data_IF_228580620801
#
_entry.id   IF_228580620801
#
_cell.length_a   1.000
_cell.length_b   1.000
_cell.length_c   1.000
_cell.angle_alpha   90.00
_cell.angle_beta   90.00
_cell.angle_gamma   90.00
#
_symmetry.space_group_name_H-M   'P 1'
#
loop_
_entity.id
_entity.type
_entity.pdbx_description
1 polymer ?
#
# COMPACT_ATOMS: atom_id res chain seq x y z
N UNK A 1 31.01 30.08 54.69
CA UNK A 1 29.88 29.46 54.86
C UNK A 1 30.02 28.85 53.59
N UNK A 2 29.86 27.72 52.93
CA UNK A 2 30.57 27.26 51.67
C UNK A 2 28.75 27.11 51.31
N UNK A 3 28.39 27.81 49.75
CA UNK A 3 26.84 27.01 49.48
C UNK A 3 27.26 26.50 48.33
N UNK A 4 26.27 24.70 48.71
CA UNK A 4 26.65 24.18 48.18
C UNK A 4 24.87 24.28 46.78
N UNK A 5 26.24 24.91 45.59
CA UNK A 5 25.12 24.33 44.15
C UNK A 5 24.74 23.10 43.87
N UNK A 6 23.56 22.76 44.17
CA UNK A 6 23.47 21.56 43.78
C UNK A 6 22.18 21.78 42.34
N UNK A 7 23.50 20.86 41.32
CA UNK A 7 23.23 21.45 39.89
C UNK A 7 22.15 19.61 39.80
N UNK A 8 20.69 19.97 39.83
CA UNK A 8 19.95 18.83 39.19
C UNK A 8 19.83 18.47 37.77
N UNK A 9 20.50 17.67 37.87
CA UNK A 9 20.81 16.87 36.56
C UNK A 9 19.37 16.69 35.99
N UNK A 10 18.21 16.77 35.65
CA UNK A 10 17.14 16.62 34.85
C UNK A 10 17.57 15.96 33.57
N UNK A 11 17.71 14.19 33.99
CA UNK A 11 17.53 13.20 33.00
C UNK A 11 16.23 13.22 32.20
N UNK A 12 16.49 14.08 31.11
CA UNK A 12 15.27 13.55 30.24
C UNK A 12 15.56 12.30 29.80
N UNK A 13 14.84 11.43 30.25
CA UNK A 13 14.28 10.28 29.82
C UNK A 13 13.66 10.71 28.44
N UNK A 14 14.37 10.36 27.13
CA UNK A 14 14.03 10.13 26.07
C UNK A 14 13.54 8.93 26.02
N UNK A 15 12.25 8.87 26.23
CA UNK A 15 11.70 7.39 26.31
C UNK A 15 12.17 6.82 24.30
N UNK A 16 13.45 6.18 24.37
CA UNK A 16 13.63 4.94 23.68
C UNK A 16 12.22 4.38 23.24
N UNK A 17 11.47 4.84 22.37
CA UNK A 17 10.28 3.62 21.84
C UNK A 17 10.95 2.67 22.25
N UNK A 18 10.90 1.20 22.20
CA UNK A 18 11.24 -0.27 22.18
C UNK A 18 11.17 -0.28 20.76
N UNK A 19 12.15 -1.36 20.06
CA UNK A 19 11.85 -1.49 18.72
C UNK A 19 10.34 -2.28 18.64
N UNK A 20 9.96 -2.66 17.70
CA UNK A 20 8.96 -3.31 17.32
C UNK A 20 9.19 -4.73 17.15
N UNK A 21 8.43 -5.63 17.94
CA UNK A 21 8.74 -6.76 17.79
C UNK A 21 7.56 -7.91 18.69
N UNK A 22 6.73 -8.90 18.04
CA UNK A 22 5.82 -9.91 18.84
C UNK A 22 4.70 -9.68 18.38
N UNK A 23 3.46 -9.19 19.30
CA UNK A 23 2.53 -9.42 18.84
C UNK A 23 1.40 -8.01 19.10
N UNK A 24 1.02 -7.06 17.84
CA UNK A 24 0.27 -6.13 18.12
C UNK A 24 -1.18 -5.58 17.77
N UNK A 25 -1.61 -5.06 18.14
CA UNK A 25 -3.08 -4.66 17.38
C UNK A 25 -3.32 -3.55 16.87
N UNK A 26 -4.23 -3.01 16.17
CA UNK A 26 -4.60 -1.69 15.73
C UNK A 26 -6.15 -1.78 15.87
N UNK A 27 -6.71 -0.62 16.38
CA UNK A 27 -7.76 -0.17 16.71
C UNK A 27 -8.56 -0.62 18.55
N UNK A 28 -9.28 0.45 19.29
CA UNK A 28 -9.65 0.10 20.38
C UNK A 28 -8.32 1.45 21.27
N UNK A 29 -8.66 1.00 22.39
CA UNK A 29 -7.42 1.51 23.27
C UNK A 29 -6.83 1.63 23.25
N UNK A 30 -5.36 2.74 23.02
CA UNK A 30 -4.32 2.73 23.12
C UNK A 30 -3.61 1.91 24.00
N UNK A 31 -2.87 1.20 24.16
CA UNK A 31 -1.82 0.61 25.15
C UNK A 31 0.00 -0.02 24.60
N UNK A 32 0.14 -1.22 25.61
CA UNK A 32 1.46 -1.19 25.34
C UNK A 32 1.74 -2.07 23.80
N UNK A 33 0.89 -3.09 23.49
CA UNK A 33 0.47 -3.65 22.72
C UNK A 33 -0.86 -3.64 21.69
N UNK A 34 -1.51 -2.42 21.96
CA UNK A 34 -2.18 -2.06 21.24
C UNK A 34 -2.06 -0.20 20.73
N UNK A 35 -1.91 -0.51 19.32
CA UNK A 35 -2.19 0.72 18.64
C UNK A 35 -3.93 1.15 18.28
N UNK A 36 -4.13 2.19 18.77
CA UNK A 36 -5.62 3.16 18.79
C UNK A 36 -5.80 3.18 17.21
N UNK A 37 -4.20 4.03 16.48
CA UNK A 37 -5.17 3.81 15.22
C UNK A 37 -3.39 3.36 14.15
N UNK A 38 -3.90 3.79 12.98
CA UNK A 38 -2.76 3.38 11.94
C UNK A 38 -1.45 4.13 12.08
N UNK A 39 -2.01 5.63 12.08
CA UNK A 39 -0.92 6.37 12.37
C UNK A 39 -0.23 6.18 13.57
N UNK A 40 -0.32 5.27 14.73
CA UNK A 40 0.38 5.42 15.86
C UNK A 40 1.29 3.99 15.43
N UNK A 41 1.00 3.14 14.36
CA UNK A 41 1.55 2.07 14.11
C UNK A 41 2.75 2.47 13.06
N UNK A 42 2.19 3.13 11.97
CA UNK A 42 3.21 3.66 11.12
C UNK A 42 4.41 4.83 11.91
N UNK A 43 3.65 5.43 12.73
CA UNK A 43 4.96 6.09 13.28
C UNK A 43 5.51 5.52 14.06
N UNK A 44 5.07 4.15 14.82
CA UNK A 44 6.12 3.85 15.80
C UNK A 44 7.20 2.84 15.04
N UNK A 45 6.55 1.96 13.82
CA UNK A 45 7.56 1.55 12.69
C UNK A 45 8.46 2.58 12.23
N UNK A 46 8.21 3.67 11.60
CA UNK A 46 9.28 4.65 11.06
C UNK A 46 10.02 5.23 12.23
N UNK A 47 9.80 5.30 13.54
CA UNK A 47 10.66 5.60 14.84
C UNK A 47 11.90 4.77 15.17
N UNK A 48 11.00 3.77 15.60
CA UNK A 48 11.70 2.50 16.39
C UNK A 48 12.47 1.37 15.65
N UNK A 49 11.61 0.99 14.40
CA UNK A 49 11.83 0.20 13.46
C UNK A 49 11.47 -1.34 14.13
N UNK A 50 11.88 -2.20 14.01
CA UNK A 50 12.00 -3.54 14.15
C UNK A 50 13.02 -4.30 14.94
N UNK A 51 12.71 -4.99 15.99
CA UNK A 51 14.11 -5.99 16.21
C UNK A 51 13.96 -7.41 16.25
N UNK A 52 12.53 -7.68 15.67
CA UNK A 52 12.40 -9.25 15.59
C UNK A 52 11.21 -9.56 14.59
N UNK A 53 10.30 -10.37 14.28
CA UNK A 53 9.11 -10.68 13.58
C UNK A 53 7.87 -9.73 14.46
N UNK A 54 7.20 -9.17 13.67
CA UNK A 54 5.96 -8.43 14.23
C UNK A 54 4.73 -8.61 13.25
N UNK A 55 3.95 -9.20 14.44
CA UNK A 55 2.70 -9.63 13.73
C UNK A 55 1.18 -8.78 14.62
N UNK A 56 0.25 -8.09 13.50
CA UNK A 56 -0.34 -7.30 13.96
C UNK A 56 -1.96 -8.04 13.65
N UNK A 57 -2.52 -7.33 14.33
CA UNK A 57 -4.20 -7.43 14.19
C UNK A 57 -4.89 -6.57 14.42
N UNK A 58 -5.84 -6.32 12.97
CA UNK A 58 -6.68 -4.78 13.32
C UNK A 58 -8.04 -5.57 13.85
N UNK A 59 -8.81 -4.24 14.71
CA UNK A 59 -9.85 -4.81 15.44
C UNK A 59 -10.50 -4.30 15.33
N UNK A 60 -10.58 -3.14 14.42
CA UNK A 60 -11.67 -2.21 14.23
C UNK A 60 -11.85 -1.50 12.82
N UNK A 61 -12.92 -1.81 12.16
CA UNK A 61 -12.74 -0.40 11.26
C UNK A 61 -12.20 0.89 11.09
N UNK A 62 -11.56 1.36 10.44
CA UNK A 62 -10.87 2.81 10.45
C UNK A 62 -11.01 3.47 9.45
N UNK A 63 -11.27 4.94 9.82
CA UNK A 63 -11.47 5.92 8.51
C UNK A 63 -10.02 6.89 8.74
N UNK A 64 -9.65 7.54 7.27
CA UNK A 64 -8.48 8.06 7.73
C UNK A 64 -8.96 9.33 6.93
N UNK A 65 -7.95 10.27 6.82
CA UNK A 65 -7.90 11.24 6.49
C UNK A 65 -6.34 11.68 5.67
N UNK A 66 -5.66 10.72 5.69
CA UNK A 66 -4.56 10.79 4.81
C UNK A 66 -3.65 9.54 4.83
N UNK A 67 -3.14 8.98 4.02
CA UNK A 67 -2.80 7.73 3.50
C UNK A 67 -1.59 7.05 4.75
N UNK A 68 -2.48 5.82 4.72
CA UNK A 68 -1.38 5.08 5.50
C UNK A 68 -0.13 5.27 4.92
N UNK A 69 0.72 5.17 5.36
CA UNK A 69 2.28 5.11 4.94
C UNK A 69 3.12 4.36 5.74
N UNK A 70 3.79 3.15 5.01
CA UNK A 70 4.29 2.59 5.89
C UNK A 70 5.99 2.86 4.82
N UNK A 71 6.66 3.33 5.88
CA UNK A 71 8.16 3.63 5.81
C UNK A 71 8.91 2.82 6.04
N UNK A 72 10.70 2.39 5.60
CA UNK A 72 11.37 1.66 6.25
C UNK A 72 12.06 2.69 6.95
N UNK A 73 12.30 2.44 7.80
CA UNK A 73 13.22 2.41 9.13
C UNK A 73 14.62 2.12 8.64
N UNK A 74 15.47 3.61 8.58
CA UNK A 74 16.74 3.32 8.19
C UNK A 74 17.84 2.64 9.21
N UNK A 75 17.41 2.53 10.61
CA UNK A 75 18.79 2.34 11.48
C UNK A 75 18.06 0.54 11.71
N UNK A 76 16.45 0.38 12.10
CA UNK A 76 16.11 -1.16 12.29
C UNK A 76 15.13 -1.36 11.27
N UNK A 77 15.72 -1.49 10.10
CA UNK A 77 14.85 -1.97 8.92
C UNK A 77 13.82 -3.78 8.97
N UNK A 78 13.16 -3.63 8.71
CA UNK A 78 12.41 -5.09 7.74
C UNK A 78 13.49 -5.75 7.45
N UNK A 79 13.27 -6.94 6.92
CA UNK A 79 13.92 -8.22 6.22
C UNK A 79 13.73 -9.03 6.60
N UNK A 80 14.07 -10.05 5.69
CA UNK A 80 13.98 -11.17 5.45
C UNK A 80 13.90 -12.56 6.76
N UNK A 81 14.49 -11.77 7.91
CA UNK A 81 14.26 -12.78 9.16
C UNK A 81 13.67 -11.56 10.07
N UNK A 82 12.83 -10.68 9.72
CA UNK A 82 12.58 -9.61 10.57
C UNK A 82 11.35 -8.73 9.87
N UNK A 83 10.22 -9.49 9.89
CA UNK A 83 9.06 -9.21 8.52
C UNK A 83 7.59 -8.38 10.05
N UNK A 84 6.88 -7.80 9.09
CA UNK A 84 6.07 -7.57 9.47
C UNK A 84 4.70 -8.20 8.76
N UNK A 85 3.84 -8.89 10.02
CA UNK A 85 2.57 -9.37 9.04
C UNK A 85 1.10 -8.61 9.63
N UNK A 86 0.40 -8.17 9.39
CA UNK A 86 -0.81 -7.32 9.36
C UNK A 86 -1.79 -8.16 9.23
N UNK A 87 -2.73 -8.93 9.45
CA UNK A 87 -4.24 -9.33 9.28
C UNK A 87 -5.20 -8.38 9.68
N UNK A 88 -5.36 -8.15 8.64
CA UNK A 88 -7.01 -6.96 8.02
C UNK A 88 -7.86 -7.67 8.96
N UNK A 89 -8.09 -8.78 9.25
CA UNK A 89 -9.36 -9.59 9.99
C UNK A 89 -10.63 -9.44 9.54
N UNK A 90 -10.55 -9.37 8.27
CA UNK A 90 -11.78 -8.77 7.20
C UNK A 90 -12.44 -7.21 7.61
N UNK A 91 -11.39 -6.49 8.39
CA UNK A 91 -12.00 -5.28 9.22
C UNK A 91 -11.57 -4.27 7.50
N UNK A 92 -12.29 -2.49 7.76
CA UNK A 92 -11.98 -1.61 7.20
C UNK A 92 -11.08 -0.65 7.00
N UNK A 93 -9.97 -0.32 6.01
CA UNK A 93 -9.42 0.58 6.12
C UNK A 93 -10.19 1.37 5.04
N UNK A 94 -10.63 3.38 5.54
CA UNK A 94 -11.82 3.55 4.48
C UNK A 94 -10.89 5.08 4.49
N UNK A 95 -11.22 5.87 3.25
CA UNK A 95 -10.87 7.12 3.26
C UNK A 95 -10.93 8.06 1.87
N UNK A 96 -11.66 9.31 2.03
CA UNK A 96 -12.07 9.76 0.42
C UNK A 96 -10.47 11.13 0.13
N UNK A 97 -9.98 9.94 -0.34
CA UNK A 97 -7.99 10.50 -1.03
C UNK A 97 -8.19 10.74 -2.24
N UNK A 98 -7.39 11.96 -2.24
CA UNK A 98 -7.30 12.09 -3.92
C UNK A 98 -6.18 11.26 -4.28
N UNK A 99 -5.59 10.78 -3.58
CA UNK A 99 -4.58 9.91 -4.15
C UNK A 99 -4.73 8.56 -3.34
N UNK A 100 -3.51 7.95 -2.91
CA UNK A 100 -3.31 6.25 -2.19
C UNK A 100 -4.05 6.55 -1.49
N UNK A 101 -4.28 4.96 -0.92
CA UNK A 101 -5.20 4.53 0.84
C UNK A 101 -4.10 4.56 1.70
N UNK A 102 -3.24 3.16 0.72
CA UNK A 102 -2.26 2.84 1.47
C UNK A 102 -1.03 2.89 0.76
N UNK A 103 0.28 3.27 1.14
CA UNK A 103 1.76 3.93 0.59
C UNK A 103 2.66 2.49 0.97
N UNK A 104 3.59 2.14 0.35
CA UNK A 104 4.71 1.23 0.59
C UNK A 104 5.67 2.23 0.37
N UNK A 105 6.49 2.75 0.82
CA UNK A 105 7.84 3.71 0.62
C UNK A 105 8.51 2.65 1.10
N UNK A 106 9.17 2.62 0.12
CA UNK A 106 10.60 1.58 0.62
C UNK A 106 10.52 0.87 1.73
N UNK A 107 9.19 0.16 2.37
CA UNK A 107 9.25 -0.57 2.97
C UNK A 107 9.06 -1.82 2.63
N UNK A 108 10.12 -2.85 3.09
CA UNK A 108 10.28 -3.78 2.88
C UNK A 108 10.19 -5.35 3.42
N UNK A 109 9.66 -6.77 3.05
CA UNK A 109 9.32 -7.81 3.78
C UNK A 109 7.64 -7.56 4.63
N UNK A 110 6.43 -6.72 4.52
CA UNK A 110 5.37 -6.46 4.91
C UNK A 110 4.58 -7.30 4.06
N UNK A 111 3.77 -8.04 5.05
CA UNK A 111 2.51 -9.02 4.18
C UNK A 111 1.47 -8.31 5.05
N UNK A 112 0.85 -8.02 4.27
CA UNK A 112 -0.93 -7.04 4.40
C UNK A 112 -1.89 -8.62 4.14
N UNK A 113 -2.76 -8.95 4.85
CA UNK A 113 -3.82 -9.74 4.25
C UNK A 113 -5.45 -9.59 4.81
N UNK A 114 -6.40 -9.74 3.67
CA UNK A 114 -7.57 -10.06 4.63
C UNK A 114 -8.00 -8.60 5.30
N UNK A 115 -7.72 -7.49 4.55
CA UNK A 115 -7.67 -6.13 5.07
C UNK A 115 -8.72 -5.44 3.50
N UNK A 116 -9.87 -4.77 4.15
CA UNK A 116 -10.53 -4.08 2.78
C UNK A 116 -10.14 -2.67 2.80
N UNK A 117 -9.65 -2.53 1.80
CA UNK A 117 -9.27 -1.19 1.63
C UNK A 117 -10.15 -0.11 0.58
N UNK A 118 -10.72 0.33 0.92
CA UNK A 118 -12.15 1.91 0.48
C UNK A 118 -11.66 2.94 0.64
N UNK A 119 -11.35 3.49 -0.99
CA UNK A 119 -11.19 4.89 -0.94
C UNK A 119 -12.44 5.18 -1.52
N UNK A 120 -12.89 6.60 -1.11
CA UNK A 120 -14.46 6.57 -2.06
C UNK A 120 -14.54 8.46 -2.46
N UNK A 121 -12.91 8.74 -2.91
CA UNK A 121 -12.66 9.59 -4.04
C UNK A 121 -13.08 9.38 -5.15
N UNK A 122 -13.80 10.24 -5.72
CA UNK A 122 -13.96 10.79 -7.18
C UNK A 122 -12.41 11.57 -7.71
N UNK A 123 -11.67 11.41 -7.71
CA UNK A 123 -10.06 12.19 -8.01
C UNK A 123 -9.85 11.44 -9.12
N UNK A 124 -8.99 12.06 -10.17
CA UNK A 124 -8.79 11.27 -11.16
C UNK A 124 -7.62 10.58 -10.83
N UNK A 125 -7.04 10.73 -10.09
CA UNK A 125 -5.92 10.22 -9.47
C UNK A 125 -5.91 8.98 -7.71
N UNK A 126 -7.13 8.58 -7.71
CA UNK A 126 -7.57 8.19 -6.89
C UNK A 126 -6.69 6.76 -6.79
N UNK A 127 -6.29 6.42 -5.79
CA UNK A 127 -5.37 5.20 -6.20
C UNK A 127 -5.71 4.39 -4.65
N UNK A 128 -5.48 2.68 -5.21
CA UNK A 128 -6.18 2.10 -3.43
C UNK A 128 -4.34 1.88 -2.88
N UNK A 129 -3.66 1.30 -3.83
CA UNK A 129 -2.25 0.54 -3.01
C UNK A 129 -1.32 1.11 -3.87
N UNK A 130 -0.20 2.06 -3.74
CA UNK A 130 0.92 2.80 -4.33
C UNK A 130 2.09 1.93 -3.67
N UNK A 131 3.13 0.88 -4.45
CA UNK A 131 4.28 1.18 -4.04
C UNK A 131 5.54 2.22 -4.94
N UNK A 132 6.28 2.09 -4.10
CA UNK A 132 7.47 3.54 -3.94
C UNK A 132 8.54 3.17 -3.71
N UNK A 133 9.72 4.05 -4.25
CA UNK A 133 11.32 4.10 -3.14
C UNK A 133 11.75 3.07 -3.17
N UNK A 134 11.40 1.83 -3.98
CA UNK A 134 12.56 0.63 -3.70
C UNK A 134 11.27 -0.68 -2.77
N UNK A 135 9.93 0.03 -2.41
CA UNK A 135 8.95 -0.83 -1.67
C UNK A 135 9.36 -2.86 -1.91
N UNK A 136 10.40 -3.51 -1.78
CA UNK A 136 10.52 -4.92 -2.08
C UNK A 136 10.21 -5.35 -1.10
N UNK A 137 9.84 -7.24 -2.05
CA UNK A 137 9.60 -8.34 -0.94
C UNK A 137 8.33 -8.07 -0.33
N UNK A 138 7.44 -7.37 -0.48
CA UNK A 138 6.15 -7.40 0.36
C UNK A 138 4.98 -8.69 -0.62
N UNK A 139 4.05 -8.66 0.27
CA UNK A 139 2.91 -9.14 0.18
C UNK A 139 1.66 -8.95 0.43
N UNK A 140 0.60 -8.57 -1.04
CA UNK A 140 -1.17 -8.23 -0.71
C UNK A 140 -1.78 -9.57 -0.74
N UNK A 141 -2.24 -10.21 0.16
CA UNK A 141 -3.51 -11.39 0.40
C UNK A 141 -4.54 -11.43 0.76
N UNK A 142 -5.17 -11.87 -0.31
CA UNK A 142 -6.46 -12.26 0.19
C UNK A 142 -7.52 -10.67 0.70
N UNK A 143 -6.59 -9.57 0.06
CA UNK A 143 -7.33 -8.29 0.53
C UNK A 143 -8.06 -7.44 -0.96
N UNK A 144 -9.06 -6.66 0.31
CA UNK A 144 -10.68 -6.36 -1.42
C UNK A 144 -9.65 -4.60 -1.08
N UNK A 145 -9.28 -4.01 -2.52
CA UNK A 145 -9.26 -2.51 -2.87
C UNK A 145 -10.17 -2.46 -3.85
N UNK A 146 -10.91 -1.48 -3.25
CA UNK A 146 -12.30 -0.59 -3.41
C UNK A 146 -12.05 0.58 -3.98
N UNK A 147 -12.09 1.31 -5.08
CA UNK A 147 -12.29 2.76 -5.84
C UNK A 147 -13.75 2.98 -6.14
N UNK A 148 -14.28 3.24 -4.40
CA UNK A 148 -15.82 2.79 -4.80
C UNK A 148 -16.39 4.50 -4.61
N UNK A 149 -15.72 5.58 -5.25
CA UNK A 149 -15.76 6.97 -5.84
C UNK A 149 -15.73 7.03 -6.91
N UNK A 150 -14.93 6.51 -7.89
CA UNK A 150 -14.65 6.58 -9.48
C UNK A 150 -15.87 5.76 -9.75
N UNK A 151 -16.67 6.62 -11.15
CA UNK A 151 -17.41 6.49 -11.66
C UNK A 151 -17.57 6.54 -13.59
N UNK A 152 -16.36 7.25 -13.56
CA UNK A 152 -15.99 7.53 -14.85
C UNK A 152 -15.01 6.88 -15.92
N UNK A 153 -14.75 7.38 -16.99
CA UNK A 153 -14.23 6.43 -17.98
C UNK A 153 -12.92 7.17 -18.31
N UNK A 154 -12.83 8.67 -18.08
CA UNK A 154 -12.30 9.53 -18.24
C UNK A 154 -10.37 9.42 -17.39
N UNK A 155 -10.86 8.64 -15.94
CA UNK A 155 -10.01 9.00 -14.97
C UNK A 155 -8.77 8.22 -15.31
N UNK A 156 -7.77 8.53 -16.21
CA UNK A 156 -6.46 7.73 -16.47
C UNK A 156 -4.89 7.75 -15.45
N UNK A 157 -5.30 8.37 -13.99
CA UNK A 157 -4.60 8.54 -13.28
C UNK A 157 -4.63 7.11 -12.09
N UNK A 158 -6.64 6.64 -12.37
CA UNK A 158 -6.58 5.91 -11.02
C UNK A 158 -6.39 4.66 -11.45
N UNK A 159 -5.75 4.10 -10.30
CA UNK A 159 -5.99 2.69 -10.21
C UNK A 159 -5.84 1.81 -9.27
N UNK A 160 -6.12 0.31 -9.00
CA UNK A 160 -6.24 -0.23 -7.80
C UNK A 160 -5.00 -0.48 -6.97
N UNK A 161 -3.85 -0.54 -7.86
CA UNK A 161 -2.22 -0.92 -7.50
C UNK A 161 -1.56 -0.30 -8.70
N UNK A 162 -0.66 0.80 -7.93
CA UNK A 162 0.38 0.85 -8.74
C UNK A 162 1.55 1.51 -8.48
N UNK A 163 2.63 0.61 -8.88
CA UNK A 163 4.22 0.66 -8.71
C UNK A 163 4.39 1.49 -9.39
N UNK A 164 4.83 3.28 -8.82
CA UNK A 164 5.02 4.50 -9.43
C UNK A 164 5.29 5.68 -8.53
N UNK A 165 6.73 6.10 -8.55
CA UNK A 165 7.17 6.82 -8.06
C UNK A 165 6.13 8.64 -8.00
N UNK A 166 5.44 8.76 -8.72
CA UNK A 166 4.78 10.14 -8.22
C UNK A 166 3.00 9.68 -7.94
N UNK A 167 2.25 10.84 -7.31
CA UNK A 167 1.18 10.24 -7.13
C UNK A 167 0.65 10.53 -8.16
N UNK A 168 0.77 11.76 -9.17
CA UNK A 168 0.00 12.19 -9.95
C UNK A 168 0.08 11.66 -11.25
N UNK A 169 0.92 11.47 -11.94
CA UNK A 169 1.60 10.30 -12.50
C UNK A 169 2.21 9.21 -12.73
N UNK A 170 1.26 8.36 -13.18
CA UNK A 170 1.80 6.70 -13.16
C UNK A 170 2.72 6.51 -14.16
N UNK A 171 2.97 7.19 -15.48
CA UNK A 171 3.82 6.82 -16.25
C UNK A 171 5.66 7.47 -15.33
N UNK A 172 6.35 6.81 -15.54
CA UNK A 172 7.71 7.06 -15.26
C UNK A 172 8.51 7.60 -16.75
N UNK A 173 9.02 8.72 -16.45
CA UNK A 173 10.29 9.15 -17.89
C UNK A 173 11.25 8.67 -17.85
N UNK A 174 11.90 8.19 -16.25
CA UNK A 174 13.09 7.68 -15.77
C UNK A 174 13.30 6.33 -15.09
N UNK A 175 13.91 5.42 -15.18
CA UNK A 175 14.19 4.23 -14.32
C UNK A 175 14.04 4.63 -13.27
N UNK A 176 13.18 4.09 -12.45
CA UNK A 176 12.60 4.13 -11.03
C UNK A 176 12.20 2.78 -10.33
N UNK A 177 13.11 2.65 -9.21
CA UNK A 177 12.57 1.33 -8.72
C UNK A 177 11.35 1.92 -7.52
N UNK A 178 10.31 1.05 -8.07
CA UNK A 178 8.66 1.46 -7.41
C UNK A 178 8.82 0.49 -6.84
N UNK A 179 9.41 -1.10 -6.55
CA UNK A 179 9.39 -2.30 -6.08
C UNK A 179 9.70 -3.44 -6.63
N UNK A 180 10.37 -4.48 -6.01
CA UNK A 180 10.88 -5.81 -7.02
C UNK A 180 10.38 -6.51 -5.73
N UNK A 181 10.29 -7.79 -6.61
CA UNK A 181 9.57 -9.49 -6.21
C UNK A 181 8.47 -9.20 -5.09
N UNK A 182 7.62 -8.19 -5.08
CA UNK A 182 6.41 -7.88 -4.51
C UNK A 182 5.03 -9.05 -4.70
N UNK A 183 4.46 -9.69 -4.15
CA UNK A 183 2.91 -10.31 -4.46
C UNK A 183 1.98 -9.65 -4.36
N UNK A 184 1.30 -9.96 -5.48
CA UNK A 184 -0.10 -9.58 -5.16
C UNK A 184 -1.17 -10.56 -5.25
N UNK A 185 -1.65 -11.24 -4.35
CA UNK A 185 -1.98 -12.75 -4.50
C UNK A 185 -3.58 -12.84 -3.75
N UNK A 186 -4.47 -13.63 -4.47
CA UNK A 186 -5.83 -13.95 -4.27
C UNK A 186 -6.69 -12.50 -3.60
N UNK A 187 -6.13 -11.19 -4.31
CA UNK A 187 -7.12 -10.20 -4.18
C UNK A 187 -8.62 -9.57 -4.63
N UNK A 188 -9.50 -9.14 -4.38
CA UNK A 188 -10.24 -8.51 -4.91
C UNK A 188 -9.77 -6.89 -5.31
N UNK A 189 -9.92 -6.53 -6.41
CA UNK A 189 -9.57 -5.29 -7.44
C UNK A 189 -10.80 -4.89 -8.05
N UNK A 190 -11.30 -3.94 -7.71
CA UNK A 190 -12.34 -3.42 -8.03
C UNK A 190 -13.39 -2.11 -8.09
N UNK A 191 -14.07 -1.00 -8.70
CA UNK A 191 -14.69 -0.30 -7.94
C UNK A 191 -16.18 -0.92 -8.24
N UNK A 192 -16.94 -0.16 -6.75
CA UNK A 192 -18.19 -0.40 -6.65
C UNK A 192 -19.44 0.48 -6.90
N UNK A 193 -18.79 1.60 -7.41
CA UNK A 193 -19.22 2.75 -7.81
C UNK A 193 -20.66 2.70 -8.63
N UNK A 194 -21.16 3.29 -8.36
CA UNK A 194 -22.92 3.53 -9.19
C UNK A 194 -22.98 3.12 -10.91
N UNK A 195 -21.92 3.73 -11.29
CA UNK A 195 -21.58 4.07 -12.58
C UNK A 195 -20.36 3.32 -13.15
N UNK A 196 -20.23 2.32 -13.32
CA UNK A 196 -19.19 1.44 -14.33
C UNK A 196 -18.92 2.31 -15.59
N UNK A 197 -17.47 2.24 -16.09
CA UNK A 197 -16.70 1.64 -15.52
C UNK A 197 -15.65 2.48 -14.58
N UNK A 198 -15.03 1.32 -13.57
CA UNK A 198 -14.58 2.13 -12.42
C UNK A 198 -12.63 2.84 -12.99
N UNK A 199 -12.01 2.49 -12.23
CA UNK A 199 -10.51 2.51 -11.85
C UNK A 199 -9.80 2.26 -13.42
N UNK A 200 -8.80 3.32 -13.95
CA UNK A 200 -8.32 3.10 -15.27
C UNK A 200 -7.68 1.78 -15.55
N UNK A 201 -6.62 2.02 -14.60
CA UNK A 201 -6.02 0.54 -14.49
C UNK A 201 -6.25 -0.13 -13.26
N UNK A 202 -6.27 -1.39 -13.50
CA UNK A 202 -6.69 -2.74 -12.24
C UNK A 202 -5.12 -2.50 -11.55
N UNK A 203 -4.28 -3.17 -12.37
CA UNK A 203 -2.68 -2.97 -11.39
C UNK A 203 -2.13 -1.84 -12.91
N UNK A 204 -0.56 -1.29 -12.41
CA UNK A 204 -0.24 -0.76 -13.38
C UNK A 204 1.14 -0.64 -12.78
N UNK A 205 1.93 -1.34 -13.39
CA UNK A 205 3.42 -1.41 -13.16
C UNK A 205 4.54 -0.92 -14.15
N UNK A 206 5.14 0.50 -14.04
CA UNK A 206 5.97 0.95 -15.28
C UNK A 206 6.97 1.53 -14.10
N UNK A 207 8.22 0.71 -14.51
CA UNK A 207 9.33 1.30 -13.92
C UNK A 207 10.71 1.65 -14.48
N UNK A 208 9.85 2.22 -15.80
CA UNK A 208 11.43 2.63 -16.96
C UNK A 208 10.44 3.47 -17.90
N UNK A 209 11.30 3.50 -18.90
CA UNK A 209 11.19 4.26 -19.98
C UNK A 209 11.54 3.63 -21.51
N UNK A 210 11.00 4.03 -22.70
CA UNK A 210 12.05 4.01 -23.74
C UNK A 210 13.46 3.67 -24.12
N UNK A 211 13.68 4.36 -23.27
CA UNK A 211 15.16 5.24 -23.10
C UNK A 211 15.96 4.47 -21.94
N UNK A 212 14.94 4.11 -21.01
CA UNK A 212 15.57 3.31 -19.07
C UNK A 212 15.04 2.53 -19.53
N UNK A 213 15.31 1.15 -20.03
CA UNK A 213 14.80 -0.37 -19.34
C UNK A 213 15.35 -0.45 -18.09
N UNK A 214 13.83 -1.17 -17.71
CA UNK A 214 13.97 -1.35 -16.20
C UNK A 214 15.20 -2.42 -16.15
N UNK A 215 15.46 -2.85 -14.99
CA UNK A 215 16.58 -3.94 -14.57
C UNK A 215 14.77 -5.09 -13.94
N UNK A 216 15.07 -5.88 -13.89
CA UNK A 216 14.34 -6.99 -13.59
C UNK A 216 13.41 -6.90 -12.44
N UNK A 217 12.41 -6.79 -12.61
CA UNK A 217 11.34 -6.38 -11.06
C UNK A 217 10.75 -7.74 -10.99
N UNK A 218 10.28 -8.62 -11.17
CA UNK A 218 9.67 -9.91 -11.32
C UNK A 218 8.68 -9.71 -10.22
N UNK A 219 7.68 -8.91 -10.01
CA UNK A 219 6.80 -9.04 -9.69
C UNK A 219 5.68 -10.09 -9.62
N UNK A 220 4.67 -10.49 -8.75
CA UNK A 220 3.82 -11.35 -9.63
C UNK A 220 2.35 -11.07 -8.79
N UNK A 221 1.64 -11.26 -10.35
CA UNK A 221 0.04 -11.01 -9.74
C UNK A 221 -0.67 -12.58 -9.80
N UNK A 222 -0.99 -12.95 -9.23
CA UNK A 222 -1.85 -14.58 -9.00
C UNK A 222 -2.78 -14.64 -8.59
N UNK A 223 -4.07 -15.52 -8.76
CA UNK A 223 -5.46 -15.80 -8.43
C UNK A 223 -6.02 -14.49 -8.22
N UNK A 224 -5.87 -13.18 -8.43
CA UNK A 224 -6.55 -11.96 -8.48
C UNK A 224 -7.99 -11.67 -8.78
N UNK A 225 -8.78 -11.59 -8.34
CA UNK A 225 -10.31 -10.81 -9.08
C UNK A 225 -10.18 -9.67 -9.22
N UNK A 226 -9.85 -9.15 -11.01
CA UNK A 226 -10.06 -8.11 -11.26
C UNK A 226 -11.27 -7.42 -11.73
N UNK A 227 -11.82 -6.25 -11.86
CA UNK A 227 -13.39 -6.28 -11.45
C UNK A 227 -13.54 -4.54 -12.01
N UNK A 228 -14.38 -4.57 -12.95
CA UNK A 228 -14.73 -3.07 -13.28
C UNK A 228 -13.80 -1.96 -13.14
N UNK A 229 -12.75 -2.21 -14.28
CA UNK A 229 -11.08 -1.10 -14.71
C UNK A 229 -11.46 -0.82 -15.84
N UNK A 230 -11.37 0.55 -16.21
CA UNK A 230 -12.21 1.17 -17.04
C UNK A 230 -10.96 0.57 -18.81
N UNK A 231 -9.88 0.42 -18.86
CA UNK A 231 -8.99 -0.02 -20.19
C UNK A 231 -8.31 -0.95 -19.74
N UNK A 232 -7.67 -1.26 -18.56
CA UNK A 232 -6.48 -2.07 -18.55
C UNK A 232 -6.47 -2.83 -17.47
N UNK A 233 -6.90 -3.97 -17.58
CA UNK A 233 -6.87 -4.59 -16.08
C UNK A 233 -5.45 -4.99 -15.59
N UNK A 234 -4.56 -4.86 -16.73
CA UNK A 234 -2.73 -5.58 -16.23
C UNK A 234 -1.97 -3.92 -17.27
N UNK A 235 -1.36 -3.19 -16.86
CA UNK A 235 -0.39 -2.29 -17.63
C UNK A 235 1.38 -2.38 -17.30
N UNK A 236 1.43 -3.27 -17.43
CA UNK A 236 3.07 -3.77 -17.20
C UNK A 236 3.89 -3.77 -18.68
N UNK A 237 4.77 -2.37 -17.96
CA UNK A 237 5.18 -1.67 -19.40
C UNK A 237 7.07 -1.23 -19.00
N UNK A 238 7.86 -1.31 -19.55
CA UNK A 238 9.27 -1.75 -19.13
C UNK A 238 9.93 -2.28 -17.57
N UNK A 239 9.44 -3.32 -17.43
CA UNK A 239 9.71 -4.33 -16.90
C UNK A 239 9.79 -5.64 -17.08
N UNK A 240 10.77 -6.09 -16.46
CA UNK A 240 11.09 -7.57 -16.76
C UNK A 240 10.63 -8.83 -15.28
N UNK A 241 10.50 -9.73 -15.68
CA UNK A 241 10.61 -10.85 -14.82
C UNK A 241 9.05 -11.06 -14.00
N UNK A 242 7.84 -9.85 -14.56
CA UNK A 242 6.68 -9.94 -13.86
C UNK A 242 5.80 -11.45 -14.45
N UNK A 243 5.48 -11.94 -12.80
CA UNK A 243 4.25 -13.10 -13.24
C UNK A 243 2.87 -12.48 -13.21
N UNK A 244 2.02 -13.22 -14.07
CA UNK A 244 0.62 -13.25 -14.19
C UNK A 244 0.03 -14.25 -14.91
N UNK A 245 -0.40 -14.49 -13.42
CA UNK A 245 -0.80 -16.16 -13.31
C UNK A 245 -2.61 -16.32 -12.56
N UNK A 246 -3.32 -17.30 -13.68
CA UNK A 246 -4.44 -17.37 -12.43
C UNK A 246 -5.78 -16.13 -12.29
N UNK A 247 -5.27 -14.92 -12.87
CA UNK A 247 -6.55 -13.85 -12.85
C UNK A 247 -7.67 -14.21 -13.13
N UNK A 248 -8.70 -14.36 -12.44
CA UNK A 248 -9.91 -13.90 -13.49
C UNK A 248 -10.45 -12.01 -13.38
N UNK A 249 -10.82 -12.06 -14.97
CA UNK A 249 -10.81 -10.67 -14.98
C UNK A 249 -11.83 -10.19 -15.63
N UNK A 250 -12.76 -9.29 -14.99
CA UNK A 250 -14.22 -8.90 -15.68
C UNK A 250 -14.65 -7.81 -15.69
N UNK A 251 -15.57 -7.39 -16.66
CA UNK A 251 -15.31 -6.20 -16.84
C UNK A 251 -17.57 -5.60 -16.80
N UNK A 252 -18.07 -4.95 -16.06
CA UNK A 252 -19.58 -4.61 -16.56
C UNK A 252 -19.52 -3.90 -17.62
N UNK A 253 -20.43 -4.75 -18.68
CA UNK A 253 -20.25 -4.16 -19.80
C UNK A 253 -21.42 -3.39 -19.87
N UNK A 254 -20.69 -1.76 -19.79
CA UNK A 254 -22.03 -0.52 -19.99
C UNK A 254 -22.13 -0.69 -21.48
N UNK A 255 -23.31 -0.19 -21.92
CA UNK A 255 -24.09 -0.18 -23.28
C UNK A 255 -23.23 0.14 -24.22
N UNK A 256 -21.94 1.29 -23.94
CA UNK A 256 -21.26 1.82 -25.15
C UNK A 256 -20.15 1.31 -25.11
N UNK A 257 -20.18 0.11 -25.78
CA UNK A 257 -18.58 0.16 -26.80
C UNK A 257 -17.78 -0.63 -26.21
N UNK A 258 -17.13 -1.68 -25.76
CA UNK A 258 -15.74 -2.28 -26.10
C UNK A 258 -14.93 -2.29 -27.21
N UNK A 259 -14.34 -1.35 -27.23
CA UNK A 259 -13.01 -1.53 -27.86
C UNK A 259 -12.02 -2.37 -27.50
N UNK A 260 -11.83 -3.15 -28.50
CA UNK A 260 -10.74 -4.19 -28.18
C UNK A 260 -9.57 -3.88 -28.58
N UNK A 261 -8.84 -2.78 -28.42
CA UNK A 261 -7.84 -2.55 -29.52
C UNK A 261 -6.67 -3.94 -29.08
N UNK A 262 -6.62 -4.17 -30.63
CA UNK A 262 -5.61 -5.50 -31.38
C UNK A 262 -4.70 -5.22 -31.12
#
# INVERSE_FOLDING_TARGET
MRKLLLIGLALISQGLLAQLSGNYTIGGTAGSTNFAAWSDFTKALTTSGVSGNVAVTVMSNQTVTAAVQLDQNSTNPTSSSKKITIDGNGKTLSGSLTYELLLFNGADYIEIKNLNLVNSSTSNTALGVRFTGGADNNLLNGCTVDLAGISSSTKAGAAYIAFASSQSSLSTTSTANNGVSNVIQNCTLQSTGTNSPGAFYGIIDQQGSATYKSTTTGNTFSGNTIKNFFKYAFYLRYVNGEQVLSNDISRALSSSACAVDT
#
